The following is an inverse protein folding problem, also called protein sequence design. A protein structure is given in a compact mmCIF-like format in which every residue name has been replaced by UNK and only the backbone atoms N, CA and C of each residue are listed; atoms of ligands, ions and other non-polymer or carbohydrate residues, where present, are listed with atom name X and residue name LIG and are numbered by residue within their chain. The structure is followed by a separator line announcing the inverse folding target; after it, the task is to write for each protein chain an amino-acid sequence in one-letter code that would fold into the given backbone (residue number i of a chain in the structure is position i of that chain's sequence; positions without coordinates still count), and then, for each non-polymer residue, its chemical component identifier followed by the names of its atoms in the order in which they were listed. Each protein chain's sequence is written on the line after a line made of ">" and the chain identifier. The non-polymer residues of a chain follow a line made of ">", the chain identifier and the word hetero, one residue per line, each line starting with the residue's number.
data_IF_976473213900
#
_entry.id   IF_976473213900
#
_cell.length_a   1.000
_cell.length_b   1.000
_cell.length_c   1.000
_cell.angle_alpha   90.00
_cell.angle_beta   90.00
_cell.angle_gamma   90.00
#
_symmetry.space_group_name_H-M   'P 1'
#
loop_
_entity.id
_entity.type
_entity.pdbx_description
1 polymer ?
#
# COMPACT_ATOMS: atom_id res chain seq x y z
N UNK A 1 -31.83 18.27 -1.31
CA UNK A 1 -30.27 17.93 -1.73
C UNK A 1 -29.44 19.38 -2.22
N UNK A 2 -29.54 20.19 -2.95
CA UNK A 2 -28.60 20.97 -3.46
C UNK A 2 -28.11 22.00 -2.21
N UNK A 3 -28.45 22.30 -1.15
CA UNK A 3 -28.02 23.29 -0.58
C UNK A 3 -26.83 22.41 0.51
N UNK A 4 -26.90 20.56 0.46
CA UNK A 4 -26.08 19.98 1.89
C UNK A 4 -24.67 19.72 0.41
N UNK A 5 -24.94 19.75 -0.54
CA UNK A 5 -23.81 19.60 -1.32
C UNK A 5 -23.04 20.98 -1.37
N UNK A 6 -23.71 22.28 -2.16
CA UNK A 6 -22.64 23.42 -1.84
C UNK A 6 -21.77 23.85 -0.39
N UNK A 7 -22.94 23.57 0.79
CA UNK A 7 -22.09 23.54 1.85
C UNK A 7 -20.92 22.44 2.54
N UNK A 8 -20.92 21.35 2.03
CA UNK A 8 -19.84 20.63 2.21
C UNK A 8 -18.91 20.64 0.66
N UNK A 9 -19.19 21.36 -0.40
CA UNK A 9 -17.87 21.39 -1.25
C UNK A 9 -17.37 23.02 -1.06
N UNK A 10 -17.97 23.92 -0.22
CA UNK A 10 -17.57 25.20 0.19
C UNK A 10 -16.51 24.47 1.61
N UNK A 11 -17.00 23.44 2.79
CA UNK A 11 -16.13 23.20 4.11
C UNK A 11 -14.70 22.46 3.00
N UNK A 12 -14.98 21.35 2.39
CA UNK A 12 -13.60 20.77 1.55
C UNK A 12 -12.80 21.87 0.71
N UNK A 13 -13.42 23.07 0.11
CA UNK A 13 -12.34 24.12 -0.87
C UNK A 13 -11.60 24.83 0.25
N UNK A 14 -12.60 25.41 1.42
CA UNK A 14 -11.78 26.13 2.33
C UNK A 14 -10.37 25.41 3.19
N UNK A 15 -10.45 23.93 2.83
CA UNK A 15 -9.44 23.60 3.68
C UNK A 15 -7.98 23.28 2.39
N UNK A 16 -8.11 23.48 2.01
CA UNK A 16 -7.14 22.81 0.63
C UNK A 16 -6.62 24.60 -0.18
N UNK A 17 -7.33 25.84 -0.06
CA UNK A 17 -6.73 27.19 -0.35
C UNK A 17 -7.58 27.51 -1.66
N UNK A 18 -6.97 28.58 -2.43
CA UNK A 18 -7.65 29.83 -2.58
C UNK A 18 -8.03 28.86 -3.90
N UNK A 19 -9.59 29.23 -3.76
CA UNK A 19 -10.86 28.39 -5.13
C UNK A 19 -9.93 28.48 -6.51
N UNK A 20 -9.25 29.54 -7.16
CA UNK A 20 -8.73 29.48 -8.24
C UNK A 20 -7.99 28.40 -8.24
N UNK A 21 -7.05 27.94 -7.55
CA UNK A 21 -5.98 26.89 -7.43
C UNK A 21 -6.76 25.55 -7.54
N UNK A 22 -7.60 25.55 -7.07
CA UNK A 22 -8.76 24.15 -6.80
C UNK A 22 -9.66 23.95 -8.69
N UNK A 23 -9.94 25.09 -8.67
CA UNK A 23 -10.50 25.22 -10.44
C UNK A 23 -9.48 24.33 -11.40
N UNK A 24 -8.15 24.78 -11.02
CA UNK A 24 -7.11 24.82 -11.84
C UNK A 24 -6.63 23.61 -11.65
N UNK A 25 -6.51 22.68 -10.58
CA UNK A 25 -6.68 21.37 -10.71
C UNK A 25 -7.80 20.50 -10.56
N UNK A 26 -8.96 20.71 -10.51
CA UNK A 26 -10.19 19.95 -10.74
C UNK A 26 -9.75 20.02 -12.82
N UNK A 27 -9.47 20.81 -13.45
CA UNK A 27 -9.92 21.43 -14.57
C UNK A 27 -11.33 21.47 -14.84
N UNK A 28 -11.88 22.38 -13.87
CA UNK A 28 -13.15 23.11 -14.06
C UNK A 28 -12.88 24.21 -14.34
N UNK A 29 -13.79 25.36 -15.25
CA UNK A 29 -14.06 26.42 -15.40
C UNK A 29 -14.06 27.25 -14.31
N UNK A 30 -13.77 28.42 -13.54
CA UNK A 30 -14.14 29.02 -12.36
C UNK A 30 -15.44 29.41 -12.22
N UNK A 31 -16.08 30.41 -13.20
CA UNK A 31 -17.11 30.59 -12.98
C UNK A 31 -18.49 29.55 -13.11
N UNK A 32 -17.91 28.32 -13.64
CA UNK A 32 -19.20 27.29 -13.19
C UNK A 32 -19.42 26.68 -12.00
N UNK A 33 -18.23 26.24 -11.69
CA UNK A 33 -17.37 26.11 -10.08
C UNK A 33 -17.97 26.70 -9.02
N UNK A 34 -17.92 28.13 -9.46
CA UNK A 34 -18.66 29.28 -8.46
C UNK A 34 -20.07 29.32 -8.38
N UNK A 35 -20.66 28.55 -9.48
CA UNK A 35 -22.35 28.67 -9.23
C UNK A 35 -22.33 26.99 -8.46
N UNK A 36 -21.95 26.19 -8.63
CA UNK A 36 -22.29 24.84 -7.29
C UNK A 36 -21.43 25.09 -6.07
N UNK A 37 -20.58 26.23 -6.10
CA UNK A 37 -20.44 26.36 -4.45
C UNK A 37 -21.47 27.41 -4.21
N UNK A 38 -22.25 28.67 -4.86
CA UNK A 38 -23.88 29.03 -4.41
C UNK A 38 -24.47 28.03 -3.66
N UNK A 39 -24.75 26.82 -4.80
CA UNK A 39 -25.92 25.86 -4.70
C UNK A 39 -26.93 26.06 -5.98
N UNK A 40 -27.60 27.32 -6.73
CA UNK A 40 -28.28 26.67 -7.53
C UNK A 40 -28.26 25.68 -8.48
N UNK A 41 -27.20 25.27 -8.71
CA UNK A 41 -27.17 24.26 -9.67
C UNK A 41 -25.91 22.96 -8.99
N UNK A 42 -26.39 21.93 -9.59
CA UNK A 42 -25.73 20.61 -9.36
C UNK A 42 -24.81 20.91 -10.50
N UNK A 43 -23.24 19.95 -10.24
CA UNK A 43 -22.77 19.97 -11.48
C UNK A 43 -23.50 18.31 -12.27
N UNK A 44 -23.06 17.96 -13.50
CA UNK A 44 -23.12 16.34 -13.67
C UNK A 44 -22.35 15.40 -13.33
N UNK A 45 -22.82 14.25 -13.68
CA UNK A 45 -22.27 13.10 -13.10
C UNK A 45 -20.59 12.71 -13.50
N UNK A 46 -20.31 13.51 -14.64
CA UNK A 46 -18.63 13.33 -15.09
C UNK A 46 -18.21 14.37 -14.14
N UNK A 47 -18.46 15.74 -13.77
CA UNK A 47 -17.73 16.66 -13.32
C UNK A 47 -18.03 16.61 -11.67
N UNK A 48 -19.19 15.49 -11.14
CA UNK A 48 -19.22 15.91 -9.72
C UNK A 48 -18.15 14.72 -9.34
N UNK A 49 -18.02 13.93 -10.26
CA UNK A 49 -17.07 12.11 -9.84
C UNK A 49 -15.34 13.14 -9.93
N UNK A 50 -14.98 14.07 -10.82
CA UNK A 50 -14.05 14.69 -10.75
C UNK A 50 -13.35 15.44 -9.36
N UNK A 51 -14.54 16.19 -8.87
CA UNK A 51 -14.65 16.96 -7.54
C UNK A 51 -14.86 16.03 -6.74
N UNK A 52 -15.12 14.99 -6.72
CA UNK A 52 -14.78 13.34 -5.45
C UNK A 52 -13.62 13.02 -5.29
N UNK A 53 -13.61 12.66 -6.03
CA UNK A 53 -11.88 12.07 -7.02
C UNK A 53 -10.77 13.03 -6.27
N UNK A 54 -10.94 14.64 -6.48
CA UNK A 54 -9.87 15.33 -6.07
C UNK A 54 -9.83 15.61 -4.84
N UNK A 55 -11.49 15.60 -4.42
CA UNK A 55 -11.52 16.10 -2.76
C UNK A 55 -11.61 14.51 -1.87
N UNK A 56 -10.81 13.65 -2.61
CA UNK A 56 -11.31 12.09 -1.58
C UNK A 56 -12.46 11.79 -0.98
N UNK A 57 -13.41 12.04 -1.73
CA UNK A 57 -14.78 11.86 -1.07
C UNK A 57 -15.76 10.87 -1.48
N UNK A 58 -16.57 10.08 -1.34
CA UNK A 58 -17.57 9.50 -2.16
C UNK A 58 -18.78 10.42 -2.63
N UNK A 59 -19.61 9.98 -3.91
CA UNK A 59 -20.85 10.73 -3.89
C UNK A 59 -21.76 10.67 -3.23
N UNK A 60 -21.56 9.40 -2.15
CA UNK A 60 -22.66 9.46 -1.32
C UNK A 60 -22.53 10.74 0.03
N UNK A 61 -21.02 10.76 0.23
CA UNK A 61 -20.45 11.45 1.29
C UNK A 61 -21.02 13.16 1.39
N UNK A 62 -20.20 13.26 0.00
CA UNK A 62 -20.19 14.62 -0.57
C UNK A 62 -21.83 15.19 -0.71
N UNK A 63 -23.04 14.42 -0.31
CA UNK A 63 -24.18 14.46 -0.82
C UNK A 63 -25.10 14.60 0.49
N UNK A 64 -24.21 14.11 1.33
CA UNK A 64 -24.65 13.32 2.78
C UNK A 64 -25.35 15.21 3.82
N UNK A 65 -26.17 14.85 4.26
CA UNK A 65 -26.40 16.16 5.37
C UNK A 65 -25.03 16.83 5.90
N UNK A 66 -25.57 18.12 6.26
CA UNK A 66 -24.15 18.75 5.96
C UNK A 66 -23.28 18.31 7.56
N UNK A 67 -24.29 18.18 8.50
CA UNK A 67 -23.57 17.99 9.73
C UNK A 67 -23.36 16.59 9.62
N UNK A 68 -23.95 15.17 9.52
CA UNK A 68 -23.42 14.05 9.40
C UNK A 68 -22.20 14.11 8.28
N UNK A 69 -21.64 14.69 7.98
CA UNK A 69 -20.58 15.02 7.01
C UNK A 69 -19.63 15.30 7.66
N UNK A 70 -19.67 16.45 8.46
CA UNK A 70 -18.92 16.91 9.42
C UNK A 70 -18.31 16.20 10.15
N UNK A 71 -19.13 15.68 10.97
CA UNK A 71 -19.00 14.25 12.22
C UNK A 71 -17.98 13.07 11.66
N UNK A 72 -18.67 12.94 10.15
CA UNK A 72 -17.78 11.85 9.46
C UNK A 72 -16.26 12.40 9.33
N UNK A 73 -15.99 13.52 8.43
CA UNK A 73 -14.54 14.26 8.11
C UNK A 73 -13.99 14.54 8.87
N UNK A 74 -14.58 14.99 10.23
CA UNK A 74 -13.93 15.61 11.37
C UNK A 74 -13.72 14.04 11.94
N UNK A 75 -14.33 13.01 12.44
CA UNK A 75 -13.96 12.15 13.00
C UNK A 75 -12.41 10.90 12.18
N UNK A 76 -12.16 11.17 10.53
CA UNK A 76 -11.68 10.50 10.12
C UNK A 76 -10.46 11.65 10.03
N UNK A 77 -10.45 12.66 10.09
CA UNK A 77 -9.27 13.69 10.43
C UNK A 77 -8.57 13.82 11.61
N UNK A 78 -9.82 13.77 13.07
CA UNK A 78 -9.28 13.77 14.47
C UNK A 78 -8.39 12.35 14.63
N UNK A 79 -8.74 11.30 14.06
CA UNK A 79 -7.65 10.22 13.64
C UNK A 79 -7.11 10.03 12.79
N UNK A 80 -6.98 10.82 11.60
CA UNK A 80 -5.81 11.42 11.21
C UNK A 80 -4.33 11.95 11.99
N UNK A 81 -4.86 12.96 12.57
CA UNK A 81 -3.66 13.60 13.41
C UNK A 81 -3.98 13.14 14.56
N UNK A 82 -4.39 12.40 15.18
CA UNK A 82 -4.40 11.37 16.50
C UNK A 82 -3.71 10.27 16.13
N UNK A 83 -3.89 9.59 14.91
CA UNK A 83 -3.54 8.01 14.46
C UNK A 83 -1.63 8.45 14.09
N UNK A 84 -1.10 10.09 13.49
CA UNK A 84 0.08 10.07 13.28
C UNK A 84 0.22 10.61 14.92
N UNK A 85 0.36 11.06 15.55
CA UNK A 85 0.70 11.15 17.16
C UNK A 85 0.88 10.15 18.09
N UNK A 86 -0.12 8.74 17.84
CA UNK A 86 0.47 7.86 18.23
C UNK A 86 1.64 7.16 18.58
N UNK A 87 2.20 6.59 19.52
CA UNK A 87 3.66 6.08 19.71
C UNK A 87 3.93 5.35 18.91
N UNK A 88 3.57 4.20 18.07
CA UNK A 88 3.77 3.17 17.11
C UNK A 88 3.91 4.17 15.75
N UNK A 89 3.10 5.37 15.60
CA UNK A 89 3.10 5.75 14.09
C UNK A 89 4.43 6.77 13.83
N UNK A 90 4.86 7.36 15.00
CA UNK A 90 6.05 8.12 15.64
C UNK A 90 7.21 7.44 14.98
N UNK A 91 6.82 5.73 15.67
CA UNK A 91 8.25 4.85 14.49
C UNK A 91 8.24 5.25 13.58
N UNK A 92 7.52 5.56 12.42
CA UNK A 92 7.67 5.43 11.07
C UNK A 92 8.10 7.01 10.64
N UNK A 93 8.86 6.90 9.90
CA UNK A 93 9.68 6.05 8.65
C UNK A 93 11.11 5.83 9.68
N UNK A 94 11.07 6.41 10.88
CA UNK A 94 12.31 6.47 11.54
C UNK A 94 13.81 7.02 10.98
N UNK A 95 14.91 6.59 10.45
CA UNK A 95 16.01 7.03 9.84
C UNK A 95 15.73 6.64 8.25
N UNK A 96 14.96 7.72 7.56
CA UNK A 96 13.98 7.72 6.00
C UNK A 96 15.52 7.46 5.33
N UNK A 97 16.60 8.16 5.98
CA UNK A 97 17.62 8.14 4.73
C UNK A 97 18.25 6.29 4.64
N UNK A 98 17.91 6.05 5.66
CA UNK A 98 18.61 4.66 5.47
C UNK A 98 17.49 3.47 4.73
N UNK A 99 15.89 4.17 4.29
CA UNK A 99 14.99 3.51 4.03
C UNK A 99 15.62 3.44 1.93
N UNK A 100 15.78 5.06 1.86
CA UNK A 100 15.69 5.49 0.55
C UNK A 100 16.34 4.37 -0.72
N UNK A 101 17.79 3.54 0.22
CA UNK A 101 18.16 2.18 -1.28
C UNK A 101 17.25 1.17 -1.19
N UNK A 102 16.24 1.35 -0.55
CA UNK A 102 15.32 0.26 -0.83
C UNK A 102 14.51 0.32 -1.83
N UNK A 103 13.90 1.51 -2.50
CA UNK A 103 12.84 2.33 -3.12
C UNK A 103 13.46 1.54 -4.18
N UNK A 104 11.95 0.93 -4.74
CA UNK A 104 11.61 0.37 -6.08
C UNK A 104 11.16 -0.32 -6.00
N UNK A 105 11.42 -2.12 -6.96
CA UNK A 105 10.09 -3.05 -7.35
C UNK A 105 11.21 -4.01 -6.56
N UNK A 106 10.74 -5.05 -6.10
CA UNK A 106 11.58 -6.27 -5.23
C UNK A 106 10.58 -7.34 -5.50
N UNK A 107 10.94 -8.72 -5.64
CA UNK A 107 10.71 -10.10 -5.13
C UNK A 107 11.00 -10.33 -4.43
N UNK A 108 9.99 -10.97 -3.04
CA UNK A 108 10.14 -11.65 -2.20
C UNK A 108 9.89 -12.86 -2.49
N UNK A 109 10.35 -13.75 -1.69
CA UNK A 109 11.07 -15.36 -1.75
C UNK A 109 10.23 -15.84 0.39
N UNK A 110 9.97 -17.05 0.11
CA UNK A 110 9.75 -17.31 1.39
C UNK A 110 8.88 -18.98 0.86
N UNK A 111 9.30 -19.47 2.16
CA UNK A 111 8.76 -21.12 2.23
C UNK A 111 6.57 -20.97 2.48
N UNK A 112 6.22 -21.14 2.12
CA UNK A 112 4.74 -21.33 2.62
C UNK A 112 4.46 -23.02 3.48
N UNK A 113 4.08 -22.79 4.84
CA UNK A 113 3.10 -24.04 5.17
C UNK A 113 2.75 -24.54 4.55
N UNK A 114 1.50 -24.02 3.53
CA UNK A 114 0.65 -25.14 2.86
C UNK A 114 1.16 -25.72 2.06
N UNK A 115 2.31 -25.24 0.81
CA UNK A 115 3.04 -25.49 0.06
C UNK A 115 4.23 -26.68 -0.16
N UNK A 116 4.46 -27.40 1.28
CA UNK A 116 5.62 -28.08 1.28
C UNK A 116 6.85 -28.36 0.41
N UNK A 117 8.21 -28.11 0.21
CA UNK A 117 9.39 -28.29 -0.56
C UNK A 117 8.55 -27.14 -1.96
N UNK A 118 7.63 -26.06 -1.36
CA UNK A 118 7.68 -25.00 -2.54
C UNK A 118 7.98 -23.45 -2.08
N UNK A 119 8.59 -22.86 -3.19
CA UNK A 119 8.96 -21.64 -2.43
C UNK A 119 8.10 -20.25 -3.48
N UNK A 120 7.02 -19.64 -2.73
CA UNK A 120 6.40 -18.46 -3.27
C UNK A 120 7.46 -17.35 -3.35
N UNK A 121 7.18 -16.35 -4.73
CA UNK A 121 7.58 -15.38 -5.29
C UNK A 121 6.54 -14.32 -5.47
N UNK A 122 6.46 -13.70 -4.61
CA UNK A 122 5.46 -12.31 -4.56
C UNK A 122 6.19 -11.00 -5.36
N UNK A 123 5.80 -9.81 -5.25
CA UNK A 123 6.45 -8.87 -5.47
C UNK A 123 6.04 -7.55 -5.11
N UNK A 124 7.20 -6.65 -4.05
CA UNK A 124 6.81 -5.32 -3.14
C UNK A 124 7.37 -4.17 -4.05
N UNK A 125 6.31 -3.26 -3.85
CA UNK A 125 6.80 -1.60 -4.81
C UNK A 125 7.04 -0.47 -3.10
N UNK A 126 7.87 -0.75 -3.28
CA UNK A 126 8.37 0.68 -2.37
C UNK A 126 8.56 2.11 -3.15
N UNK A 127 8.02 3.61 -2.77
CA UNK A 127 7.85 4.60 -2.94
C UNK A 127 7.85 5.59 -1.46
N UNK A 128 8.29 6.80 -1.65
CA UNK A 128 8.48 7.71 -1.01
C UNK A 128 7.32 8.33 -1.31
N UNK A 129 6.29 8.82 0.00
CA UNK A 129 5.20 9.80 -0.45
C UNK A 129 5.04 10.60 0.90
N UNK A 130 5.31 11.75 1.31
CA UNK A 130 5.05 12.81 2.33
C UNK A 130 5.66 12.42 3.56
N UNK A 131 7.08 12.21 3.05
CA UNK A 131 8.50 11.70 4.35
C UNK A 131 8.13 10.25 4.84
N UNK A 132 7.54 9.28 4.18
CA UNK A 132 7.15 8.01 4.31
C UNK A 132 7.65 7.28 3.65
N UNK A 133 7.85 5.94 3.43
CA UNK A 133 8.03 4.68 2.61
C UNK A 133 6.72 4.22 2.35
N UNK A 134 6.05 3.85 1.58
CA UNK A 134 5.03 3.55 1.41
C UNK A 134 5.36 2.11 0.63
N UNK A 135 4.52 0.93 1.43
CA UNK A 135 5.08 -0.55 0.46
C UNK A 135 3.61 -0.92 -0.19
N UNK A 136 3.63 -1.40 -1.15
CA UNK A 136 2.75 -2.52 -1.72
C UNK A 136 3.20 -4.00 -2.26
N UNK A 137 2.60 -4.60 -1.14
CA UNK A 137 2.86 -6.23 -1.56
C UNK A 137 1.88 -6.83 -2.54
N UNK A 138 1.95 -7.78 -3.46
CA UNK A 138 1.18 -8.32 -4.36
C UNK A 138 1.58 -10.35 -4.12
N UNK A 139 0.96 -10.87 -3.38
CA UNK A 139 1.28 -11.96 -3.37
C UNK A 139 0.04 -12.90 -4.55
N UNK A 140 0.71 -14.04 -5.74
CA UNK A 140 -0.34 -14.09 -6.41
C UNK A 140 0.46 -14.95 -7.88
N UNK A 141 -0.47 -15.35 -8.97
CA UNK A 141 0.34 -15.55 -10.02
C UNK A 141 -0.31 -17.21 -10.25
N UNK A 142 0.73 -18.23 -10.58
CA UNK A 142 0.72 -19.51 -10.60
C UNK A 142 1.32 -20.71 -9.61
N UNK A 143 -0.10 -21.11 -9.75
CA UNK A 143 -0.40 -22.56 -7.78
C UNK A 143 0.83 -22.88 -8.87
N UNK A 144 0.96 -24.57 -8.09
CA UNK A 144 2.10 -25.49 -7.90
C UNK A 144 0.54 -26.60 -9.22
N UNK A 145 -0.23 -26.44 -8.77
CA UNK A 145 -1.16 -27.55 -10.10
C UNK A 145 -1.01 -26.99 -11.34
N UNK A 146 -0.37 -25.73 -11.66
CA UNK A 146 -0.81 -24.44 -12.88
C UNK A 146 -1.68 -23.84 -13.09
N UNK A 147 -2.80 -23.74 -12.06
CA UNK A 147 -4.09 -23.16 -11.88
C UNK A 147 -3.46 -21.31 -11.65
N UNK A 148 -4.45 -20.35 -11.41
CA UNK A 148 -4.35 -19.46 -11.07
C UNK A 148 -4.19 -19.24 -9.19
N UNK A 149 -3.48 -18.84 -9.09
CA UNK A 149 -3.33 -18.39 -7.37
C UNK A 149 -4.30 -17.11 -7.50
N UNK A 150 -5.02 -17.16 -6.18
CA UNK A 150 -5.91 -15.71 -6.53
C UNK A 150 -4.81 -15.14 -5.73
N UNK A 151 -5.32 -13.55 -6.62
CA UNK A 151 -3.89 -12.31 -6.12
C UNK A 151 -4.64 -11.62 -4.61
N UNK A 152 -3.64 -11.58 -3.56
CA UNK A 152 -3.70 -11.08 -2.71
C UNK A 152 -2.81 -9.44 -2.74
N UNK A 153 -3.48 -8.50 -2.26
CA UNK A 153 -2.62 -7.61 -1.92
C UNK A 153 -2.50 -6.89 -0.67
N UNK A 154 -1.33 -6.68 -0.42
CA UNK A 154 -1.02 -5.84 0.57
C UNK A 154 -0.31 -4.38 0.91
N UNK A 155 -1.15 -3.35 1.66
CA UNK A 155 -0.72 -1.83 1.54
C UNK A 155 0.21 -1.40 3.38
N UNK A 156 0.93 -0.81 3.08
CA UNK A 156 1.98 -0.81 4.42
C UNK A 156 2.88 0.40 4.69
N UNK A 157 3.82 0.32 5.38
CA UNK A 157 4.86 1.38 5.85
C UNK A 157 5.73 0.52 6.34
N UNK A 158 7.16 1.45 6.08
CA UNK A 158 8.57 1.04 6.54
C UNK A 158 8.96 1.78 7.25
N UNK A 159 9.66 1.28 8.56
CA UNK A 159 10.56 2.25 9.23
C UNK A 159 12.19 1.48 9.15
N UNK A 160 13.03 2.22 9.66
CA UNK A 160 14.36 1.82 9.92
C UNK A 160 14.92 2.56 11.31
N UNK A 161 14.56 1.09 12.52
CA UNK A 161 14.95 1.23 13.66
C UNK A 161 15.93 0.41 14.24
N UNK A 162 16.83 0.42 15.73
CA UNK A 162 17.69 -0.32 16.01
C UNK A 162 18.80 -1.20 15.24
N UNK A 163 19.10 -0.52 13.44
CA UNK A 163 19.73 -1.34 12.78
C UNK A 163 18.87 -2.79 12.05
N UNK A 164 17.22 -2.08 12.19
CA UNK A 164 16.11 -3.40 11.62
C UNK A 164 15.80 -2.34 10.54
N UNK A 165 15.10 -2.94 9.33
CA UNK A 165 13.81 -2.63 8.34
C UNK A 165 12.79 -3.73 8.74
N UNK A 166 11.39 -2.49 9.32
CA UNK A 166 10.08 -3.63 10.36
C UNK A 166 9.46 -2.81 8.52
N UNK A 167 8.71 -3.55 8.17
CA UNK A 167 7.69 -3.56 6.80
C UNK A 167 6.31 -3.97 7.65
N UNK A 168 5.29 -3.21 7.78
CA UNK A 168 3.83 -3.61 8.68
C UNK A 168 2.76 -3.35 7.63
N UNK A 169 2.26 -4.73 6.68
CA UNK A 169 1.31 -4.47 6.16
C UNK A 169 -0.19 -4.69 6.67
N UNK A 170 -1.10 -4.56 5.82
CA UNK A 170 -2.31 -4.70 5.96
C UNK A 170 -3.22 -5.64 4.70
N UNK A 171 -3.59 -6.66 4.81
CA UNK A 171 -4.40 -7.01 3.54
C UNK A 171 -5.58 -6.07 3.25
N UNK A 172 -5.80 -6.09 1.91
CA UNK A 172 -7.21 -5.25 1.33
C UNK A 172 -8.37 -5.54 1.16
N UNK A 173 -8.12 -7.26 0.62
CA UNK A 173 -9.18 -7.74 0.04
C UNK A 173 -10.34 -8.90 1.01
N UNK A 174 -9.07 -9.81 1.59
CA UNK A 174 -9.95 -10.96 2.37
C UNK A 174 -9.62 -11.06 3.57
N UNK A 175 -10.67 -11.22 4.32
CA UNK A 175 -11.41 -10.88 5.82
C UNK A 175 -10.32 -9.73 6.81
N UNK A 176 -9.19 -8.98 6.02
CA UNK A 176 -8.24 -8.30 6.95
C UNK A 176 -7.42 -9.03 7.52
N UNK A 177 -6.28 -8.56 7.50
CA UNK A 177 -4.99 -9.23 8.22
C UNK A 177 -3.73 -7.96 8.28
N UNK A 178 -2.79 -8.35 9.35
CA UNK A 178 -1.73 -7.73 9.52
C UNK A 178 -0.41 -8.90 8.99
N UNK A 179 0.34 -8.50 8.47
CA UNK A 179 1.48 -9.21 8.32
C UNK A 179 2.79 -7.87 8.75
N UNK A 180 3.49 -8.79 9.57
CA UNK A 180 5.31 -8.45 9.15
C UNK A 180 6.02 -8.86 9.00
N UNK A 181 6.95 -7.76 8.63
CA UNK A 181 8.40 -8.46 8.04
C UNK A 181 10.03 -7.14 8.35
N UNK A 182 10.59 -8.49 9.26
CA UNK A 182 11.15 -7.76 9.83
C UNK A 182 13.09 -8.00 9.12
N UNK A 183 13.56 -7.03 7.92
CA UNK A 183 14.68 -6.82 7.43
C UNK A 183 16.07 -6.52 8.22
N UNK A 184 17.50 -7.20 7.75
CA UNK A 184 18.51 -6.98 7.85
C UNK A 184 18.86 -5.78 7.07
N UNK A 185 19.67 -4.88 7.26
CA UNK A 185 20.22 -3.70 6.26
C UNK A 185 21.16 -5.11 5.37
N UNK A 186 20.93 -4.61 3.66
CA UNK A 186 21.95 -5.47 3.08
C UNK A 186 23.10 -5.28 3.22
N UNK A 187 23.84 -6.76 3.30
CA UNK A 187 24.92 -6.50 3.52
C UNK A 187 26.01 -6.01 2.57
N UNK A 188 27.31 -5.71 2.94
CA UNK A 188 28.46 -4.42 1.83
C UNK A 188 28.54 -5.49 0.55
N UNK A 189 28.32 -6.82 0.54
CA UNK A 189 29.45 -7.61 -0.57
C UNK A 189 27.42 -7.99 -1.48
N UNK A 190 25.93 -7.60 -0.89
CA UNK A 190 25.42 -8.14 -1.84
C UNK A 190 24.13 -6.96 -1.77
N UNK A 191 24.31 -5.72 -2.06
CA UNK A 191 23.32 -4.76 -1.56
C UNK A 191 21.84 -5.52 -2.66
N UNK A 192 21.89 -6.37 -3.18
CA UNK A 192 20.57 -6.38 -3.97
C UNK A 192 19.26 -7.64 -3.09
N UNK A 193 20.08 -8.03 -1.99
CA UNK A 193 19.51 -8.68 -1.39
C UNK A 193 19.45 -7.99 0.23
N UNK A 194 17.99 -8.89 0.74
CA UNK A 194 17.60 -7.68 1.92
C UNK A 194 17.18 -9.44 2.67
N UNK A 195 17.77 -9.92 3.61
CA UNK A 195 17.28 -11.23 4.52
C UNK A 195 16.58 -10.54 6.06
N UNK A 196 15.42 -11.77 5.77
CA UNK A 196 15.03 -11.78 7.38
C UNK A 196 13.88 -12.76 7.70
N UNK A 197 12.94 -12.06 8.13
CA UNK A 197 11.60 -12.86 8.85
C UNK A 197 10.57 -11.92 8.32
N UNK A 198 9.36 -13.38 8.26
CA UNK A 198 8.12 -12.31 8.27
C UNK A 198 6.96 -13.26 8.81
N UNK A 199 6.16 -12.71 9.85
CA UNK A 199 4.99 -13.04 10.11
C UNK A 199 3.55 -12.83 9.45
N UNK A 200 2.89 -13.93 9.22
CA UNK A 200 1.42 -13.64 8.35
C UNK A 200 0.75 -15.17 8.90
N UNK A 201 -0.34 -14.89 7.71
CA UNK A 201 -1.31 -15.72 7.61
C UNK A 201 -1.54 -16.70 6.71
N UNK A 202 -1.39 -17.99 6.95
CA UNK A 202 -1.59 -18.93 5.89
C UNK A 202 -2.81 -18.74 4.81
N UNK A 203 -2.83 -18.92 3.78
CA UNK A 203 -4.14 -18.86 2.44
C UNK A 203 -4.83 -20.02 2.98
N UNK A 204 -6.12 -19.76 2.66
CA UNK A 204 -7.05 -21.06 2.62
C UNK A 204 -6.87 -22.22 2.35
N UNK A 205 -7.78 -23.46 3.17
CA UNK A 205 -9.03 -23.50 3.70
C UNK A 205 -8.82 -23.04 5.32
N UNK A 206 -7.08 -23.03 6.02
CA UNK A 206 -7.14 -22.82 7.23
C UNK A 206 -6.14 -21.75 7.31
N UNK A 207 -6.91 -20.52 8.03
CA UNK A 207 -5.74 -18.96 8.05
C UNK A 207 -5.15 -19.20 9.67
N UNK A 208 -4.25 -19.98 9.38
CA UNK A 208 -3.18 -20.03 11.18
C UNK A 208 -2.09 -18.91 10.42
N UNK A 209 -1.53 -18.45 12.00
CA UNK A 209 -0.56 -17.40 12.15
C UNK A 209 0.75 -18.44 11.70
N UNK A 210 1.79 -18.02 10.68
CA UNK A 210 3.07 -18.46 10.90
C UNK A 210 4.23 -17.41 10.67
N UNK A 211 5.61 -17.93 11.04
CA UNK A 211 6.36 -17.05 10.44
C UNK A 211 7.72 -17.72 9.96
N UNK A 212 8.34 -17.30 8.93
CA UNK A 212 9.07 -18.00 8.22
C UNK A 212 9.99 -16.97 7.62
N UNK A 213 11.67 -17.79 6.81
CA UNK A 213 12.20 -16.34 6.95
C UNK A 213 12.46 -16.44 5.14
N UNK A 214 12.61 -14.83 5.08
CA UNK A 214 12.03 -14.15 3.96
C UNK A 214 13.06 -13.58 2.98
N UNK A 215 13.25 -13.66 2.03
CA UNK A 215 14.23 -12.82 1.00
C UNK A 215 13.81 -11.67 0.26
N UNK A 216 13.93 -10.49 0.05
CA UNK A 216 13.51 -9.13 -0.74
C UNK A 216 15.27 -9.57 -1.78
N UNK A 217 14.42 -9.41 -3.14
CA UNK A 217 15.76 -9.39 -4.11
C UNK A 217 15.15 -8.04 -4.87
N UNK A 218 16.11 -7.16 -5.08
CA UNK A 218 15.64 -5.53 -5.63
C UNK A 218 15.73 -6.34 -7.04
N UNK A 219 14.76 -5.52 -7.77
CA UNK A 219 14.33 -6.20 -9.56
C UNK A 219 15.31 -4.98 -9.91
N UNK A 220 15.72 -5.64 -11.53
CA UNK A 220 16.48 -4.63 -12.36
C UNK A 220 15.83 -3.33 -12.57
N UNK A 221 16.65 -1.83 -12.54
CA UNK A 221 16.32 -0.57 -12.09
C UNK A 221 15.40 -0.47 -13.77
N UNK A 222 15.15 -1.46 -14.64
CA UNK A 222 14.57 -1.24 -16.03
C UNK A 222 13.71 -1.78 -16.17
N UNK A 223 13.31 -3.26 -15.70
CA UNK A 223 12.37 -3.93 -15.21
C UNK A 223 10.82 -3.17 -14.80
N UNK A 224 9.75 -3.61 -15.80
CA UNK A 224 8.75 -2.93 -15.81
C UNK A 224 7.90 -3.57 -14.67
N UNK A 225 6.86 -3.37 -13.69
CA UNK A 225 5.88 -4.17 -13.20
C UNK A 225 5.39 -5.05 -13.17
N UNK A 226 4.48 -5.25 -14.91
CA UNK A 226 4.06 -6.24 -15.29
C UNK A 226 5.19 -7.62 -15.33
N UNK A 227 6.50 -7.07 -16.22
CA UNK A 227 7.39 -8.16 -15.77
C UNK A 227 7.77 -8.82 -14.73
N UNK A 228 7.90 -7.87 -13.80
CA UNK A 228 8.21 -8.59 -12.36
C UNK A 228 6.71 -9.71 -11.75
N UNK A 229 6.00 -8.56 -12.18
CA UNK A 229 4.88 -9.84 -11.65
C UNK A 229 4.47 -11.11 -12.21
N UNK A 230 4.93 -10.97 -13.75
CA UNK A 230 4.65 -11.85 -14.58
C UNK A 230 5.75 -13.53 -13.98
N UNK A 231 6.97 -12.91 -13.04
CA UNK A 231 7.56 -13.84 -12.31
C UNK A 231 6.90 -14.62 -11.60
N UNK A 232 5.88 -13.56 -10.78
CA UNK A 232 5.62 -14.35 -9.71
C UNK A 232 4.43 -15.47 -9.51
N UNK A 233 4.65 -16.27 -8.57
CA UNK A 233 3.82 -17.81 -8.11
C UNK A 233 4.36 -18.66 -7.66
N UNK A 234 4.20 -19.92 -7.54
CA UNK A 234 5.20 -20.69 -6.78
C UNK A 234 5.37 -21.96 -7.65
N UNK A 235 6.98 -21.81 -7.49
CA UNK A 235 7.99 -22.28 -7.59
C UNK A 235 8.71 -23.84 -6.56
N UNK A 236 8.77 -24.60 -7.33
CA UNK A 236 9.74 -25.76 -6.97
C UNK A 236 11.09 -25.87 -6.14
N UNK A 237 11.64 -25.62 -5.05
CA UNK A 237 12.50 -25.00 -4.11
C UNK A 237 13.49 -25.47 -4.29
N UNK A 238 13.62 -26.33 -5.80
CA UNK A 238 15.02 -26.70 -6.45
C UNK A 238 14.91 -26.11 -8.25
N UNK A 239 13.45 -25.12 -8.25
CA UNK A 239 13.10 -24.35 -9.01
C UNK A 239 15.14 -23.70 -10.14
N UNK A 240 15.42 -23.93 -11.03
CA UNK A 240 16.66 -23.11 -11.66
C UNK A 240 16.00 -21.53 -11.96
N UNK A 241 15.21 -21.47 -11.79
CA UNK A 241 14.52 -19.73 -11.82
C UNK A 241 14.66 -18.89 -10.52
N UNK A 242 15.49 -19.72 -9.06
CA UNK A 242 15.51 -19.00 -7.92
C UNK A 242 16.85 -19.25 -7.79
N UNK A 243 17.64 -18.23 -7.04
CA UNK A 243 19.05 -17.97 -6.82
C UNK A 243 19.54 -18.51 -6.04
N UNK A 244 20.94 -19.37 -5.94
CA UNK A 244 21.46 -20.53 -4.77
C UNK A 244 21.31 -19.61 -3.77
N UNK A 245 21.69 -18.30 -3.75
CA UNK A 245 21.79 -17.55 -2.66
C UNK A 245 20.37 -17.42 -1.53
N UNK A 246 19.21 -17.64 -2.40
CA UNK A 246 17.72 -17.26 -1.49
C UNK A 246 17.29 -18.34 -1.38
N UNK A 247 17.50 -19.79 -2.27
CA UNK A 247 17.50 -21.03 -1.66
C UNK A 247 18.42 -21.21 -0.16
N UNK A 248 19.49 -20.97 -0.14
CA UNK A 248 20.17 -21.10 0.93
C UNK A 248 19.84 -20.76 2.21
N UNK A 249 19.50 -19.37 2.25
CA UNK A 249 18.61 -18.68 3.17
C UNK A 249 17.22 -19.45 3.58
N UNK A 250 16.51 -19.06 2.46
CA UNK A 250 15.49 -19.91 3.15
C UNK A 250 15.46 -21.25 3.73
N UNK A 251 16.45 -21.89 3.45
CA UNK A 251 16.53 -23.52 4.04
C UNK A 251 17.32 -23.31 5.59
N UNK A 252 17.71 -22.00 5.88
CA UNK A 252 18.15 -21.97 7.24
C UNK A 252 16.89 -21.93 8.54
N UNK A 253 17.32 -22.95 9.37
CA UNK A 253 16.28 -22.96 10.79
C UNK A 253 16.14 -21.83 10.86
N UNK A 254 14.74 -21.34 11.46
CA UNK A 254 14.76 -20.28 12.31
C UNK A 254 15.25 -20.76 13.77
#
# INVERSE_FOLDING_TARGET
>A
MNKNFAKNLKYLCAEKGPVAQVCREIGIVQQQFSKYLRGPTMPSAHTLHKICVYFGVTETEILAPHDDFLRENKVLKSRGGELSNHPLFRAFPGELAKLRPLLGIHHIFFKPPAWPKSIVVGATFLHEENGQIQSRTIEGGIAPDGSNMESTRFEGLLCYQGGRIFVCERERHNEGGVIETILLPAHRQNKRYHMGVFLGMTWQPRRFPFAANIVWRKASSISTAREVLSECGVYPENSPKIDAIVRKHLDQGM
#
